data_IF_563915392645
#
_entry.id   IF_563915392645
#
_cell.length_a   1.000
_cell.length_b   1.000
_cell.length_c   1.000
_cell.angle_alpha   90.00
_cell.angle_beta   90.00
_cell.angle_gamma   90.00
#
_symmetry.space_group_name_H-M   'P 1'
#
loop_
_entity.id
_entity.type
_entity.pdbx_description
1 polymer ?
#
# COMPACT_ATOMS: atom_id res chain seq x y z
N UNK A 1 15.99 22.57 -71.20
CA UNK A 1 16.28 23.01 -70.01
C UNK A 1 16.23 23.79 -69.42
N UNK A 2 15.37 23.65 -68.83
CA UNK A 2 15.36 22.79 -67.14
C UNK A 2 16.16 23.57 -66.01
N UNK A 3 15.64 24.18 -64.82
CA UNK A 3 16.39 24.24 -63.75
C UNK A 3 15.80 25.67 -63.35
N UNK A 4 14.58 26.02 -62.29
CA UNK A 4 14.72 25.91 -61.06
C UNK A 4 15.37 26.67 -60.04
N UNK A 5 15.40 27.93 -59.25
CA UNK A 5 15.02 27.15 -58.00
C UNK A 5 14.17 28.77 -57.19
N UNK A 6 13.04 28.19 -57.14
CA UNK A 6 12.18 29.07 -55.75
C UNK A 6 12.81 29.33 -54.53
N UNK A 7 12.76 30.45 -53.99
CA UNK A 7 12.94 30.31 -52.01
C UNK A 7 11.92 30.84 -51.52
N UNK A 8 11.11 29.79 -50.89
CA UNK A 8 10.10 30.41 -50.41
C UNK A 8 10.51 30.30 -48.84
N UNK A 9 9.88 31.60 -48.50
CA UNK A 9 9.96 31.92 -46.78
C UNK A 9 9.39 30.73 -45.92
N UNK A 10 9.82 30.49 -44.86
CA UNK A 10 9.85 29.84 -43.18
C UNK A 10 10.23 30.51 -42.44
N UNK A 11 8.88 31.32 -42.06
CA UNK A 11 9.02 31.85 -40.49
C UNK A 11 8.29 30.45 -39.97
N UNK A 12 9.42 29.96 -39.05
CA UNK A 12 8.82 28.68 -37.87
C UNK A 12 8.21 29.83 -36.86
N UNK A 13 6.74 29.97 -36.89
CA UNK A 13 5.82 30.50 -35.34
C UNK A 13 5.62 28.75 -34.63
N UNK A 14 6.68 28.92 -33.80
CA UNK A 14 6.55 28.49 -32.63
C UNK A 14 5.46 28.37 -31.71
N UNK A 15 4.46 27.41 -32.10
CA UNK A 15 2.99 27.36 -31.82
C UNK A 15 3.35 27.18 -30.46
N UNK A 16 3.10 27.57 -29.57
CA UNK A 16 2.88 26.84 -27.91
C UNK A 16 1.81 26.20 -28.22
N UNK A 17 1.03 24.80 -28.41
CA UNK A 17 -0.07 24.47 -27.92
C UNK A 17 -0.47 24.31 -26.25
N UNK A 18 -1.02 25.87 -26.02
CA UNK A 18 -1.45 25.52 -24.94
C UNK A 18 -2.96 24.85 -24.79
N UNK A 19 -2.66 23.72 -24.48
CA UNK A 19 -3.81 22.90 -24.20
C UNK A 19 -4.75 23.27 -23.82
N UNK A 20 -5.91 23.37 -24.16
CA UNK A 20 -7.05 24.07 -23.22
C UNK A 20 -6.76 23.27 -22.09
N UNK A 21 -7.14 24.07 -20.77
CA UNK A 21 -7.49 24.38 -19.62
C UNK A 21 -8.91 23.43 -19.93
N UNK A 22 -9.43 22.16 -19.38
CA UNK A 22 -10.66 21.55 -19.70
C UNK A 22 -11.94 22.85 -19.16
N UNK A 23 -12.60 22.80 -19.80
CA UNK A 23 -13.98 23.97 -19.44
C UNK A 23 -14.34 23.75 -17.99
N UNK A 24 -14.07 24.54 -17.52
CA UNK A 24 -15.34 24.94 -16.00
C UNK A 24 -16.30 23.72 -15.75
N UNK A 25 -16.54 23.49 -17.01
CA UNK A 25 -18.36 23.05 -16.74
C UNK A 25 -18.21 21.00 -17.35
N UNK A 26 -16.60 20.99 -17.69
CA UNK A 26 -16.09 19.42 -17.77
C UNK A 26 -15.54 19.30 -16.61
N UNK A 27 -14.93 19.90 -15.79
CA UNK A 27 -14.61 20.09 -14.63
C UNK A 27 -15.38 20.16 -13.65
N UNK A 28 -16.43 20.82 -13.98
CA UNK A 28 -17.98 20.54 -12.64
C UNK A 28 -18.57 18.99 -13.21
N UNK A 29 -18.47 18.57 -14.19
CA UNK A 29 -19.26 17.08 -14.42
C UNK A 29 -18.45 16.09 -14.25
N UNK A 30 -17.04 16.11 -14.15
CA UNK A 30 -16.10 15.45 -13.90
C UNK A 30 -16.23 15.09 -12.01
N UNK A 31 -16.11 15.96 -11.39
CA UNK A 31 -16.89 16.40 -10.24
C UNK A 31 -17.88 16.06 -9.72
N UNK A 32 -19.22 15.95 -10.90
CA UNK A 32 -20.21 15.62 -9.79
C UNK A 32 -20.46 14.22 -10.64
N UNK A 33 -20.27 13.76 -11.08
CA UNK A 33 -20.09 11.90 -11.59
C UNK A 33 -19.48 11.40 -10.68
N UNK A 34 -18.08 12.04 -10.08
CA UNK A 34 -17.24 11.61 -9.31
C UNK A 34 -17.95 10.98 -7.78
N UNK A 35 -18.65 12.47 -7.54
CA UNK A 35 -19.36 12.44 -6.24
C UNK A 35 -20.81 10.97 -6.32
N UNK A 36 -21.38 11.11 -7.72
CA UNK A 36 -22.79 10.19 -7.72
C UNK A 36 -22.40 8.69 -7.27
N UNK A 37 -21.04 8.54 -8.29
CA UNK A 37 -20.18 7.45 -7.86
C UNK A 37 -19.59 6.66 -6.46
N UNK A 38 -19.13 7.84 -6.05
CA UNK A 38 -19.21 7.41 -4.52
C UNK A 38 -19.97 7.12 -3.86
N UNK A 39 -21.16 8.33 -3.69
CA UNK A 39 -21.95 8.31 -2.84
C UNK A 39 -23.10 6.55 -3.13
N UNK A 40 -23.11 6.13 -4.54
CA UNK A 40 -24.10 4.71 -5.02
C UNK A 40 -23.02 4.08 -4.42
N UNK A 41 -21.37 3.63 -4.44
CA UNK A 41 -20.99 2.79 -3.85
C UNK A 41 -20.94 2.67 -2.85
N UNK A 42 -21.65 3.60 -1.56
CA UNK A 42 -21.29 3.66 -0.19
C UNK A 42 -20.05 3.64 0.03
N UNK A 43 -19.52 5.12 -0.97
CA UNK A 43 -18.56 5.93 0.11
C UNK A 43 -19.01 6.96 0.65
N UNK A 44 -18.01 7.88 1.63
CA UNK A 44 -18.37 9.23 1.76
C UNK A 44 -17.46 9.99 1.39
N UNK A 45 -18.24 10.91 0.76
CA UNK A 45 -17.51 12.24 -0.10
C UNK A 45 -16.86 13.03 1.21
N UNK A 46 -15.93 13.56 1.05
CA UNK A 46 -15.19 14.70 1.76
C UNK A 46 -15.26 16.02 0.30
N UNK A 47 -15.97 16.36 0.73
CA UNK A 47 -16.33 18.25 -0.06
C UNK A 47 -15.64 19.34 0.38
N UNK A 48 -14.57 18.99 1.15
CA UNK A 48 -12.90 19.86 1.32
C UNK A 48 -11.95 19.17 0.48
N UNK A 49 -12.05 18.14 0.73
CA UNK A 49 -10.83 17.85 -0.27
C UNK A 49 -10.72 17.14 -1.45
N UNK A 50 -12.06 17.11 -1.97
CA UNK A 50 -12.61 16.24 -2.99
C UNK A 50 -12.28 14.80 -3.19
N UNK A 51 -12.23 14.31 -2.12
CA UNK A 51 -12.02 12.80 -1.84
C UNK A 51 -13.28 11.85 -1.56
N UNK A 52 -13.27 11.09 -2.51
CA UNK A 52 -14.09 9.71 -1.45
C UNK A 52 -13.46 8.47 -0.82
N UNK A 53 -14.34 8.34 0.52
CA UNK A 53 -13.32 6.94 1.18
C UNK A 53 -14.43 6.25 1.06
N UNK A 54 -14.79 4.83 1.11
CA UNK A 54 -15.08 3.97 1.30
C UNK A 54 -15.06 3.55 2.76
N UNK A 55 -15.83 3.28 3.45
CA UNK A 55 -16.25 2.34 5.04
C UNK A 55 -15.50 1.49 4.99
N UNK A 56 -14.14 1.05 5.57
CA UNK A 56 -13.63 -0.11 5.26
C UNK A 56 -14.27 -1.27 6.46
N UNK A 57 -14.28 -2.78 5.30
CA UNK A 57 -15.14 -3.15 6.59
C UNK A 57 -14.55 -3.46 7.89
N UNK A 58 -15.54 -3.79 8.81
CA UNK A 58 -15.31 -4.05 10.18
C UNK A 58 -14.66 -5.28 10.16
N UNK A 59 -13.48 -4.98 10.87
CA UNK A 59 -12.92 -6.33 11.32
C UNK A 59 -12.90 -7.32 12.52
N UNK A 60 -12.87 -8.51 12.79
CA UNK A 60 -12.78 -8.88 13.51
C UNK A 60 -11.97 -8.51 14.76
N UNK A 61 -11.94 -8.75 16.31
CA UNK A 61 -11.25 -7.98 17.22
C UNK A 61 -9.50 -8.86 17.26
N UNK A 62 -8.60 -8.11 16.89
CA UNK A 62 -7.36 -8.04 16.75
C UNK A 62 -6.62 -8.03 14.91
N UNK A 63 -7.23 -8.20 14.64
CA UNK A 63 -7.33 -7.75 12.67
C UNK A 63 -7.19 -6.73 12.29
N UNK A 64 -6.73 -6.29 11.50
CA UNK A 64 -6.75 -4.83 10.51
C UNK A 64 -7.25 -5.14 9.66
N UNK A 65 -7.76 -4.43 8.30
CA UNK A 65 -7.70 -4.43 7.26
C UNK A 65 -6.40 -4.22 6.39
N UNK A 66 -5.76 -5.35 6.02
CA UNK A 66 -4.90 -5.24 4.65
C UNK A 66 -5.97 -4.80 3.02
N UNK A 67 -5.58 -3.33 2.93
CA UNK A 67 -6.18 -3.04 1.68
C UNK A 67 -5.33 -3.52 0.52
N UNK A 68 -3.98 -4.21 0.09
CA UNK A 68 -3.36 -5.13 -0.62
C UNK A 68 -3.75 -6.14 -0.79
N UNK A 69 -4.27 -6.99 0.30
CA UNK A 69 -4.87 -8.26 0.43
C UNK A 69 -6.41 -8.39 0.55
N UNK A 70 -6.85 -7.20 0.31
CA UNK A 70 -8.54 -6.85 0.20
C UNK A 70 -9.34 -7.97 1.77
N UNK A 71 -8.91 -8.10 2.66
CA UNK A 71 -8.66 -9.01 3.57
C UNK A 71 -8.48 -8.77 5.19
N UNK A 72 -9.23 -8.65 6.14
CA UNK A 72 -8.75 -8.52 7.50
C UNK A 72 -7.83 -9.58 8.00
N UNK A 73 -6.36 -9.01 8.09
CA UNK A 73 -5.13 -9.55 8.47
C UNK A 73 -5.31 -9.56 10.16
N UNK A 74 -4.48 -10.49 10.69
CA UNK A 74 -3.61 -9.87 12.17
C UNK A 74 -2.34 -9.28 11.49
N UNK A 75 -2.19 -8.21 12.19
CA UNK A 75 -0.37 -6.75 11.90
C UNK A 75 0.00 -7.74 12.41
N UNK A 76 1.68 -7.75 11.94
CA UNK A 76 2.80 -7.93 12.37
C UNK A 76 2.76 -7.54 13.56
N UNK A 77 3.68 -7.91 14.41
CA UNK A 77 4.81 -8.03 15.67
C UNK A 77 5.52 -7.25 15.05
N UNK A 78 6.13 -6.32 16.03
CA UNK A 78 6.62 -5.04 15.66
C UNK A 78 8.46 -5.72 15.78
N UNK A 79 9.29 -5.66 15.22
CA UNK A 79 10.75 -5.95 15.08
C UNK A 79 11.11 -5.98 16.31
N UNK A 80 11.38 -7.45 17.27
CA UNK A 80 12.26 -7.69 18.27
C UNK A 80 13.35 -6.79 18.41
N UNK A 81 13.74 -6.33 19.60
CA UNK A 81 14.96 -5.61 20.04
C UNK A 81 15.81 -6.78 20.60
N UNK A 82 16.46 -7.44 19.45
CA UNK A 82 17.40 -7.77 20.30
C UNK A 82 18.96 -6.84 20.13
N UNK A 83 19.88 -8.35 20.97
CA UNK A 83 21.68 -7.36 21.23
C UNK A 83 22.32 -8.72 20.35
N UNK A 84 23.34 -8.12 19.83
CA UNK A 84 24.12 -9.11 19.31
C UNK A 84 25.00 -9.95 19.85
N UNK A 85 24.87 -11.14 19.79
CA UNK A 85 25.01 -11.53 18.31
C UNK A 85 23.41 -12.43 18.27
N UNK A 86 22.64 -11.84 19.08
CA UNK A 86 21.03 -12.10 18.66
C UNK A 86 20.41 -11.80 17.76
N UNK A 87 19.43 -12.50 17.14
CA UNK A 87 18.48 -11.82 15.96
C UNK A 87 17.09 -12.37 16.54
N UNK A 88 15.77 -11.26 15.50
CA UNK A 88 14.19 -11.88 16.08
C UNK A 88 14.13 -13.27 15.33
N UNK A 89 13.25 -13.83 16.22
CA UNK A 89 12.54 -14.92 15.70
C UNK A 89 11.18 -15.00 15.91
N UNK A 90 10.34 -15.34 14.52
CA UNK A 90 8.99 -15.77 15.17
C UNK A 90 8.68 -17.13 15.26
N UNK A 91 7.91 -17.95 16.00
CA UNK A 91 7.24 -19.21 16.29
C UNK A 91 5.90 -19.59 16.13
N UNK A 92 5.41 -20.65 15.93
CA UNK A 92 4.19 -20.82 15.76
C UNK A 92 3.81 -22.06 16.61
N UNK A 93 4.86 -22.73 16.77
CA UNK A 93 4.91 -23.68 17.98
C UNK A 93 6.62 -24.64 18.39
N UNK A 94 5.95 -25.23 19.59
CA UNK A 94 7.64 -25.42 20.24
C UNK A 94 8.45 -26.57 19.15
N UNK A 95 8.17 -26.32 18.13
CA UNK A 95 9.10 -27.36 16.98
C UNK A 95 9.32 -26.21 15.73
N UNK A 96 8.38 -24.68 15.56
CA UNK A 96 7.88 -24.65 14.64
C UNK A 96 8.26 -23.11 14.82
N UNK A 97 9.82 -22.76 14.23
CA UNK A 97 10.19 -21.56 13.88
C UNK A 97 10.71 -20.64 12.91
N UNK A 98 11.05 -19.79 12.52
CA UNK A 98 11.71 -18.62 11.59
C UNK A 98 12.30 -17.30 11.61
N UNK A 99 13.33 -17.04 11.13
CA UNK A 99 14.16 -16.06 11.65
C UNK A 99 13.17 -14.47 11.33
N UNK A 100 12.60 -13.88 12.25
CA UNK A 100 11.51 -12.83 11.54
C UNK A 100 11.56 -12.00 10.83
N UNK A 101 10.81 -12.05 10.02
CA UNK A 101 10.08 -10.89 8.92
C UNK A 101 8.71 -10.80 9.10
N UNK A 102 8.55 -9.34 8.97
CA UNK A 102 7.26 -8.78 8.95
C UNK A 102 6.02 -9.29 8.16
N UNK A 103 6.32 -10.15 7.11
CA UNK A 103 5.63 -10.45 6.15
C UNK A 103 5.30 -12.15 6.52
N UNK A 104 5.91 -12.85 6.95
CA UNK A 104 5.89 -14.09 7.39
C UNK A 104 4.40 -14.29 8.49
N UNK A 105 3.77 -15.59 8.10
CA UNK A 105 2.91 -15.49 8.77
C UNK A 105 2.83 -16.43 10.70
N UNK A 106 3.85 -16.52 10.61
CA UNK A 106 4.62 -16.95 12.28
C UNK A 106 4.62 -15.77 12.92
N UNK A 107 4.82 -14.27 12.31
CA UNK A 107 5.41 -13.24 12.53
C UNK A 107 4.17 -12.53 13.49
N UNK A 108 2.53 -12.99 13.02
CA UNK A 108 2.21 -12.06 13.25
C UNK A 108 1.17 -12.44 14.69
N UNK A 109 0.29 -11.04 15.13
CA UNK A 109 -0.17 -10.89 16.48
C UNK A 109 -1.02 -11.85 16.30
N UNK A 110 -1.76 -12.98 16.41
CA UNK A 110 -2.89 -13.66 15.69
C UNK A 110 -3.55 -14.11 17.10
N UNK A 111 -2.55 -14.02 18.57
CA UNK A 111 -2.87 -14.48 20.03
C UNK A 111 -1.70 -15.81 19.94
N UNK A 112 -1.28 -16.81 19.17
CA UNK A 112 -0.55 -17.92 19.46
C UNK A 112 0.33 -17.92 19.25
N UNK A 113 1.10 -17.21 18.09
CA UNK A 113 2.28 -16.68 17.47
C UNK A 113 3.01 -16.29 19.16
N UNK A 114 4.26 -16.25 18.96
CA UNK A 114 5.76 -15.62 19.64
C UNK A 114 7.05 -15.22 18.78
N UNK A 115 7.18 -14.11 19.34
CA UNK A 115 8.25 -13.27 18.43
C UNK A 115 9.28 -13.56 19.62
N UNK A 116 10.62 -13.23 19.45
CA UNK A 116 11.92 -14.05 20.70
C UNK A 116 12.91 -13.70 19.84
N UNK A 117 14.35 -13.11 21.12
CA UNK A 117 15.29 -13.15 20.42
C UNK A 117 16.41 -14.13 20.43
N UNK A 118 17.37 -14.75 20.01
CA UNK A 118 18.21 -16.06 19.93
C UNK A 118 19.27 -15.51 19.14
N UNK A 119 20.47 -16.24 19.17
CA UNK A 119 21.11 -16.71 18.88
C UNK A 119 21.00 -18.05 17.72
N UNK A 120 21.42 -18.46 17.00
CA UNK A 120 21.09 -19.52 15.84
C UNK A 120 21.38 -20.80 16.42
N UNK A 121 22.24 -20.81 17.83
CA UNK A 121 22.38 -21.86 18.41
C UNK A 121 21.44 -22.51 19.64
N UNK A 122 20.93 -21.51 20.08
CA UNK A 122 20.01 -21.50 21.29
C UNK A 122 18.46 -21.30 20.88
N UNK A 123 18.36 -20.98 19.49
CA UNK A 123 17.10 -21.19 18.48
C UNK A 123 16.05 -21.84 18.91
N UNK A 124 16.70 -23.59 18.59
CA UNK A 124 15.87 -24.87 18.60
C UNK A 124 15.22 -24.51 20.59
N UNK A 125 15.95 -24.46 21.53
CA UNK A 125 15.73 -24.66 22.89
C UNK A 125 14.92 -23.53 23.45
N UNK A 126 15.31 -22.30 23.11
CA UNK A 126 14.25 -20.99 22.95
C UNK A 126 13.13 -21.21 22.80
N UNK A 127 12.93 -21.61 21.09
CA UNK A 127 11.36 -21.94 20.97
C UNK A 127 10.80 -22.69 21.98
N UNK A 128 11.38 -24.07 22.38
CA UNK A 128 10.20 -24.67 23.33
C UNK A 128 9.90 -24.08 24.03
N UNK A 129 10.71 -23.27 24.97
CA UNK A 129 10.17 -22.38 26.08
C UNK A 129 9.48 -21.59 25.93
N UNK A 130 9.30 -20.99 24.82
CA UNK A 130 7.98 -19.65 24.33
C UNK A 130 6.37 -20.56 24.45
N UNK A 131 6.13 -21.70 24.87
CA UNK A 131 5.18 -22.81 24.57
C UNK A 131 5.34 -23.76 26.02
#
# INVERSE_FOLDING_TARGET
MQLTHILTVALLAVGATAMPAPAPEAALEGRTLGLLKCLKSGGKYDWLKHTCTYPQPECPYGKKWDDYKKKCDYPPYDPPKCYEPEHGWCSKSKYEYTSYNKDHVWCKKDGWNKVWCSNDHDAPEKCKQQY
#
